data_IF_240108724972
#
_entry.id   IF_240108724972
#
_cell.length_a   1.000
_cell.length_b   1.000
_cell.length_c   1.000
_cell.angle_alpha   90.00
_cell.angle_beta   90.00
_cell.angle_gamma   90.00
#
_symmetry.space_group_name_H-M   'P 1'
#
loop_
_entity.id
_entity.type
_entity.pdbx_description
1 polymer ?
#
# COMPACT_ATOMS: atom_id res chain seq x y z
N UNK A 1 20.80 -38.92 -14.06
CA UNK A 1 19.38 -39.21 -13.27
C UNK A 1 19.34 -38.03 -12.21
N UNK A 2 19.22 -35.99 -13.05
CA UNK A 2 19.08 -35.23 -11.91
C UNK A 2 18.03 -35.21 -11.51
N UNK A 3 16.94 -35.61 -10.35
CA UNK A 3 15.37 -34.69 -9.97
C UNK A 3 15.29 -33.89 -10.25
N UNK A 4 15.50 -32.89 -10.54
CA UNK A 4 15.42 -31.36 -10.28
C UNK A 4 14.56 -31.20 -9.19
N UNK A 5 14.19 -31.80 -7.97
CA UNK A 5 13.50 -31.61 -7.24
C UNK A 5 13.24 -29.77 -6.62
N UNK A 6 12.22 -29.35 -7.15
CA UNK A 6 10.96 -28.20 -7.16
C UNK A 6 11.38 -27.91 -5.12
N UNK A 7 12.26 -26.56 -5.09
CA UNK A 7 12.80 -26.71 -3.95
C UNK A 7 11.83 -26.26 -2.79
N UNK A 8 10.79 -26.61 -1.80
CA UNK A 8 9.89 -26.74 -1.07
C UNK A 8 9.82 -24.96 0.01
N UNK A 9 9.03 -24.54 0.14
CA UNK A 9 9.28 -22.98 1.20
C UNK A 9 9.37 -23.82 2.46
N UNK A 10 10.16 -24.25 2.92
CA UNK A 10 10.78 -24.77 4.26
C UNK A 10 10.06 -23.78 5.50
N UNK A 11 9.00 -24.60 6.33
CA UNK A 11 8.41 -23.63 7.38
C UNK A 11 7.45 -22.29 6.60
N UNK A 12 7.29 -22.34 5.47
CA UNK A 12 6.46 -21.29 4.87
C UNK A 12 7.01 -19.76 4.88
N UNK A 13 8.19 -20.02 5.31
CA UNK A 13 9.12 -18.65 5.60
C UNK A 13 8.96 -17.69 4.46
N UNK A 14 9.14 -17.84 2.84
CA UNK A 14 8.68 -17.16 2.25
C UNK A 14 7.19 -16.50 2.21
N UNK A 15 6.11 -17.43 2.31
CA UNK A 15 4.99 -17.03 2.29
C UNK A 15 4.98 -16.36 3.57
N UNK A 16 5.06 -16.16 4.65
CA UNK A 16 4.85 -15.44 6.04
C UNK A 16 5.68 -13.99 5.59
N UNK A 17 6.94 -13.99 5.34
CA UNK A 17 7.76 -12.81 4.38
C UNK A 17 6.86 -11.89 3.53
N UNK A 18 6.34 -12.41 2.60
CA UNK A 18 5.22 -11.71 1.95
C UNK A 18 4.12 -11.30 2.55
N UNK A 19 3.78 -12.39 3.28
CA UNK A 19 2.79 -11.39 4.41
C UNK A 19 3.02 -10.44 4.86
N UNK A 20 3.91 -10.44 6.10
CA UNK A 20 4.56 -9.25 6.70
C UNK A 20 4.82 -7.80 5.55
N UNK A 21 5.40 -8.25 4.42
CA UNK A 21 5.17 -7.48 3.30
C UNK A 21 3.54 -6.59 2.76
N UNK A 22 3.13 -7.17 2.90
CA UNK A 22 2.20 -7.10 2.69
C UNK A 22 1.27 -6.07 3.88
N UNK A 23 1.35 -6.71 4.75
CA UNK A 23 1.07 -5.83 6.26
C UNK A 23 2.18 -4.24 6.18
N UNK A 24 3.28 -4.45 5.72
CA UNK A 24 4.11 -3.04 5.92
C UNK A 24 3.28 -2.00 4.65
N UNK A 25 3.09 -2.49 4.17
CA UNK A 25 2.62 -1.58 2.59
C UNK A 25 0.59 -0.84 3.30
N UNK A 26 0.16 -1.30 3.90
CA UNK A 26 -1.28 -0.52 4.10
C UNK A 26 -1.12 -0.25 5.81
N UNK A 27 -0.61 -1.07 6.85
CA UNK A 27 -0.81 -0.62 8.12
C UNK A 27 0.14 1.03 8.40
N UNK A 28 0.93 1.48 7.62
CA UNK A 28 1.03 3.10 8.09
C UNK A 28 -0.31 3.78 7.42
N UNK A 29 -0.37 3.72 6.04
CA UNK A 29 -1.35 4.76 5.72
C UNK A 29 -2.68 4.44 6.68
N UNK A 30 -2.80 3.05 7.07
CA UNK A 30 -4.53 2.91 7.64
C UNK A 30 -4.07 3.38 8.93
N UNK A 31 -3.02 3.65 9.64
CA UNK A 31 -2.87 4.37 10.85
C UNK A 31 -3.03 5.72 10.61
N UNK A 32 -2.59 6.43 9.30
CA UNK A 32 -2.61 8.02 9.04
C UNK A 32 -4.45 8.51 8.89
N UNK A 33 -4.98 7.47 8.57
CA UNK A 33 -6.47 7.88 8.05
C UNK A 33 -6.72 7.83 9.05
N UNK A 34 -6.74 6.36 10.56
CA UNK A 34 -7.50 6.27 11.68
C UNK A 34 -6.95 7.81 12.95
N UNK A 35 -6.23 8.40 12.10
CA UNK A 35 -5.44 9.74 12.82
C UNK A 35 -5.94 10.71 12.42
N UNK A 36 -6.77 10.38 11.94
CA UNK A 36 -7.42 11.91 10.86
C UNK A 36 -8.24 12.81 12.03
N UNK A 37 -9.28 12.40 12.95
CA UNK A 37 -9.74 13.13 14.13
C UNK A 37 -8.43 13.82 15.07
N UNK A 38 -7.16 13.43 15.00
CA UNK A 38 -6.40 14.22 15.70
C UNK A 38 -5.99 15.34 15.18
N UNK A 39 -5.55 15.09 13.67
CA UNK A 39 -5.10 15.68 12.53
C UNK A 39 -6.05 17.14 12.67
N UNK A 40 -7.86 17.02 12.41
CA UNK A 40 -8.47 18.36 12.36
C UNK A 40 -8.95 18.90 13.80
N UNK A 41 -8.57 17.96 14.77
CA UNK A 41 -8.38 18.66 16.23
C UNK A 41 -7.56 19.61 16.83
N UNK A 42 -6.28 19.14 16.08
CA UNK A 42 -5.34 20.56 15.88
C UNK A 42 -5.20 21.33 15.17
N UNK A 43 -5.96 21.30 13.73
CA UNK A 43 -6.23 22.56 13.23
C UNK A 43 -6.95 23.31 13.74
N UNK A 44 -8.05 22.89 14.46
CA UNK A 44 -8.83 23.95 15.22
C UNK A 44 -8.46 24.30 16.14
N UNK A 45 -7.86 23.59 17.06
CA UNK A 45 -6.81 24.12 17.99
C UNK A 45 -6.08 24.94 18.01
N UNK A 46 -5.30 24.94 17.15
CA UNK A 46 -4.34 26.12 16.69
C UNK A 46 -4.85 27.50 15.80
N UNK A 47 -5.92 27.51 15.36
CA UNK A 47 -6.70 28.11 15.13
C UNK A 47 -7.09 29.42 15.63
N UNK A 48 -7.60 28.91 17.10
CA UNK A 48 -8.13 29.37 17.77
C UNK A 48 -7.34 29.82 19.06
N UNK A 49 -5.72 29.47 18.86
CA UNK A 49 -5.12 30.09 19.59
C UNK A 49 -3.94 31.52 18.98
N UNK A 50 -3.98 31.22 17.32
CA UNK A 50 -3.70 32.66 16.80
C UNK A 50 -4.63 33.42 16.69
N UNK A 51 -6.00 33.31 17.02
CA UNK A 51 -7.09 34.25 17.16
C UNK A 51 -6.88 35.00 18.36
N UNK A 52 -6.87 34.41 19.46
CA UNK A 52 -6.40 34.56 21.43
C UNK A 52 -5.25 35.71 21.19
N UNK A 53 -3.99 35.08 20.28
CA UNK A 53 -2.99 36.35 20.41
C UNK A 53 -3.05 37.73 19.78
N UNK A 54 -3.99 37.11 18.41
CA UNK A 54 -4.07 38.72 17.41
C UNK A 54 -5.05 39.34 18.54
N UNK A 55 -5.71 39.37 19.10
CA UNK A 55 -6.92 39.92 20.13
C UNK A 55 -6.50 40.56 21.00
N UNK A 56 -5.32 40.16 21.71
CA UNK A 56 -3.82 40.73 22.49
C UNK A 56 -3.80 41.99 22.80
N UNK A 57 -3.38 42.47 21.02
CA UNK A 57 -2.84 43.21 20.73
C UNK A 57 -3.52 44.55 19.75
N UNK A 58 -4.57 44.51 20.34
CA UNK A 58 -5.60 45.52 20.13
C UNK A 58 -6.47 46.14 21.17
N UNK A 59 -5.76 46.86 22.02
CA UNK A 59 -6.32 48.21 22.34
C UNK A 59 -5.70 49.55 21.75
N UNK A 60 -6.22 50.29 20.74
CA UNK A 60 -6.23 51.46 20.49
C UNK A 60 -7.55 51.63 19.59
N UNK A 61 -8.13 52.36 19.59
CA UNK A 61 -9.16 53.14 18.80
C UNK A 61 -8.58 53.70 17.82
N UNK A 62 -9.51 53.00 16.46
CA UNK A 62 -9.42 53.77 15.21
C UNK A 62 -10.52 53.04 14.04
N UNK A 63 -11.24 54.12 13.87
CA UNK A 63 -12.31 53.61 12.89
C UNK A 63 -12.42 53.13 11.76
N UNK A 64 -12.79 51.51 11.36
CA UNK A 64 -12.89 50.43 10.56
C UNK A 64 -14.18 50.53 9.34
N UNK A 65 -13.49 51.07 8.58
CA UNK A 65 -14.44 51.07 6.84
C UNK A 65 -14.62 49.29 6.41
N UNK A 66 -16.24 49.40 5.93
CA UNK A 66 -16.83 48.36 5.79
C UNK A 66 -16.58 47.77 4.81
N UNK A 67 -15.41 46.78 4.19
CA UNK A 67 -14.91 46.44 2.92
C UNK A 67 -13.39 45.90 3.04
N UNK A 68 -13.10 44.52 3.66
CA UNK A 68 -11.99 43.51 3.54
C UNK A 68 -12.66 42.23 3.93
N UNK A 69 -12.15 41.54 2.87
CA UNK A 69 -12.23 39.66 2.56
C UNK A 69 -11.17 39.44 4.00
N UNK A 70 -11.76 37.83 4.67
CA UNK A 70 -12.28 36.57 3.88
C UNK A 70 -12.54 36.04 5.02
N UNK A 71 -13.52 34.77 5.09
CA UNK A 71 -13.69 33.75 5.96
C UNK A 71 -13.24 32.82 5.52
N UNK A 72 -11.88 32.78 5.55
CA UNK A 72 -10.71 31.48 5.28
C UNK A 72 -10.40 30.65 6.37
N UNK A 73 -10.36 31.42 7.98
CA UNK A 73 -9.95 30.86 8.68
C UNK A 73 -10.93 29.20 9.67
N UNK A 74 -11.83 29.28 9.69
CA UNK A 74 -12.41 27.97 10.09
C UNK A 74 -12.82 27.06 8.64
N UNK A 75 -12.17 27.12 7.50
CA UNK A 75 -12.11 26.06 6.35
C UNK A 75 -11.01 25.13 6.21
N UNK A 76 -9.99 25.18 7.22
CA UNK A 76 -8.70 23.98 6.81
C UNK A 76 -9.03 22.89 7.24
N UNK A 77 -9.93 22.66 8.67
CA UNK A 77 -10.01 21.45 9.01
C UNK A 77 -11.55 21.06 8.51
N UNK A 78 -12.56 21.84 7.79
CA UNK A 78 -13.11 21.15 6.81
C UNK A 78 -12.93 21.18 5.77
N UNK A 79 -12.06 21.16 5.15
CA UNK A 79 -11.79 20.63 3.68
C UNK A 79 -10.69 19.87 3.83
N UNK A 80 -10.01 19.24 5.16
CA UNK A 80 -8.79 18.23 5.57
C UNK A 80 -9.00 17.06 4.80
N UNK A 81 -10.31 16.39 4.65
CA UNK A 81 -10.38 15.11 4.59
C UNK A 81 -10.76 15.53 2.82
N UNK A 82 -11.02 16.04 2.49
CA UNK A 82 -10.84 16.07 1.09
C UNK A 82 -9.52 16.75 -0.15
N UNK A 83 -9.01 17.57 1.03
CA UNK A 83 -7.38 17.46 0.14
C UNK A 83 -6.97 16.03 0.84
N UNK A 84 -6.85 15.89 1.94
CA UNK A 84 -5.88 14.18 2.38
C UNK A 84 -6.52 13.22 0.50
N UNK A 85 -7.79 13.02 0.74
CA UNK A 85 -8.12 12.44 -0.25
C UNK A 85 -7.50 12.46 -1.77
N UNK A 86 -7.62 13.49 -2.32
CA UNK A 86 -7.02 13.82 -3.38
C UNK A 86 -5.34 14.11 -3.67
N UNK A 87 -4.74 14.21 -2.46
CA UNK A 87 -3.22 14.00 -2.20
C UNK A 87 -3.03 12.85 -2.40
N UNK A 88 -4.09 11.78 -1.85
CA UNK A 88 -3.39 10.66 -1.56
C UNK A 88 -3.96 9.90 -2.80
N UNK A 89 -4.80 9.89 -3.61
CA UNK A 89 -5.60 8.93 -4.84
C UNK A 89 -4.62 9.71 -5.97
N UNK A 90 -4.07 11.04 -6.48
CA UNK A 90 -3.73 11.14 -7.35
C UNK A 90 -2.34 10.92 -7.66
N UNK A 91 -1.22 11.23 -6.29
CA UNK A 91 -0.16 10.38 -6.59
C UNK A 91 -0.15 8.97 -6.96
N UNK A 92 -0.63 8.46 -5.36
CA UNK A 92 -1.35 7.10 -6.10
C UNK A 92 -1.57 6.43 -7.35
N UNK A 93 -2.54 7.20 -7.91
CA UNK A 93 -2.93 6.60 -9.95
C UNK A 93 -1.52 7.06 -10.34
N UNK A 94 -0.97 7.82 -10.55
CA UNK A 94 0.24 8.66 -11.43
C UNK A 94 1.16 7.69 -10.94
N UNK A 95 1.69 7.72 -9.84
CA UNK A 95 2.83 6.48 -9.50
C UNK A 95 2.54 5.35 -10.08
N UNK A 96 1.64 4.75 -10.03
CA UNK A 96 0.90 3.23 -10.10
C UNK A 96 1.25 3.26 -12.13
N UNK A 97 0.83 4.10 -12.42
CA UNK A 97 0.87 4.64 -14.04
C UNK A 97 2.57 4.60 -14.41
N UNK A 98 2.93 5.05 -13.64
CA UNK A 98 4.00 5.71 -13.87
C UNK A 98 5.37 4.14 -13.50
N UNK A 99 5.28 3.38 -12.79
CA UNK A 99 5.53 2.34 -12.54
C UNK A 99 5.77 1.44 -13.51
N UNK A 100 4.98 1.26 -14.58
CA UNK A 100 5.05 0.59 -16.03
C UNK A 100 6.44 0.87 -16.54
N UNK A 101 6.85 2.00 -16.13
CA UNK A 101 8.12 2.74 -17.17
C UNK A 101 8.92 2.79 -16.24
N UNK A 102 8.97 2.79 -14.51
CA UNK A 102 10.25 3.00 -13.28
C UNK A 102 10.71 1.54 -13.38
N UNK A 103 10.34 0.11 -14.15
CA UNK A 103 10.17 -0.92 -13.60
C UNK A 103 11.21 -1.77 -14.78
N UNK A 104 11.23 -0.40 -15.94
CA UNK A 104 12.47 -1.31 -17.04
C UNK A 104 14.00 -0.27 -16.06
N UNK A 105 13.25 0.70 -15.91
CA UNK A 105 15.21 1.45 -15.35
C UNK A 105 15.35 1.37 -14.35
N UNK A 106 14.79 1.21 -12.96
CA UNK A 106 14.98 0.75 -11.24
C UNK A 106 15.06 -1.12 -11.29
N UNK A 107 16.37 -1.24 -10.58
CA UNK A 107 16.05 -2.54 -9.86
C UNK A 107 14.82 -2.79 -8.74
N UNK A 108 14.43 -3.77 -9.03
CA UNK A 108 13.50 -3.97 -8.06
C UNK A 108 13.51 -4.04 -6.68
N UNK A 109 14.70 -4.06 -6.41
CA UNK A 109 15.23 -3.78 -4.98
C UNK A 109 15.29 -2.35 -4.24
N UNK A 110 15.95 -1.84 -5.03
CA UNK A 110 15.93 -0.53 -5.19
C UNK A 110 14.73 0.41 -4.85
N UNK A 111 13.58 -0.53 -5.68
CA UNK A 111 12.16 0.40 -5.39
C UNK A 111 11.36 -0.14 -4.09
N UNK A 112 11.45 -1.67 -4.26
CA UNK A 112 10.92 -2.41 -2.71
C UNK A 112 11.58 -1.39 -1.20
N UNK A 113 13.26 -1.30 -1.65
CA UNK A 113 13.42 -1.29 -0.30
C UNK A 113 13.64 0.62 -0.03
N UNK A 114 13.71 1.20 -1.37
CA UNK A 114 14.05 2.72 -1.12
C UNK A 114 12.26 3.15 -0.64
N UNK A 115 11.50 2.61 -1.41
CA UNK A 115 9.99 3.18 -1.06
C UNK A 115 9.74 2.80 0.52
N UNK A 116 10.30 1.36 1.06
CA UNK A 116 10.00 0.90 2.43
C UNK A 116 11.06 2.11 3.44
N UNK A 117 11.99 2.65 3.07
CA UNK A 117 12.79 3.53 3.65
C UNK A 117 12.07 4.94 3.45
N UNK A 118 12.07 5.50 2.28
CA UNK A 118 11.39 7.01 1.98
C UNK A 118 10.05 6.91 3.52
N UNK A 119 8.94 5.84 3.28
CA UNK A 119 8.00 5.95 3.92
C UNK A 119 8.20 5.89 5.69
N UNK A 120 9.42 5.27 5.93
CA UNK A 120 9.53 4.78 7.08
C UNK A 120 10.12 6.25 7.54
N UNK A 121 11.11 7.53 6.68
CA UNK A 121 11.34 8.46 7.35
C UNK A 121 10.19 9.16 7.54
N UNK A 122 9.40 9.50 6.79
CA UNK A 122 7.98 10.35 6.53
C UNK A 122 7.32 10.27 7.57
N UNK A 123 6.98 8.73 8.13
CA UNK A 123 6.32 8.02 9.06
C UNK A 123 7.24 8.96 10.62
N UNK A 124 8.50 8.62 10.49
CA UNK A 124 9.56 9.24 11.53
C UNK A 124 9.00 11.23 11.69
N UNK A 125 9.19 11.51 10.75
CA UNK A 125 8.85 12.65 10.81
C UNK A 125 7.55 13.26 11.26
N UNK A 126 6.57 12.20 10.90
CA UNK A 126 5.17 12.48 11.65
C UNK A 126 4.87 12.40 12.74
N UNK A 127 5.49 11.49 13.19
CA UNK A 127 6.06 10.97 15.22
C UNK A 127 6.37 12.23 15.72
N UNK A 128 7.48 12.83 15.26
CA UNK A 128 7.79 13.74 15.65
C UNK A 128 7.31 15.21 15.64
N UNK A 129 6.49 15.50 14.67
CA UNK A 129 5.81 16.72 14.41
C UNK A 129 4.55 16.45 15.56
N UNK A 130 3.78 15.28 16.19
CA UNK A 130 2.95 15.61 17.04
C UNK A 130 3.43 16.01 18.13
N UNK A 131 4.84 16.20 18.55
CA UNK A 131 5.20 16.41 19.91
C UNK A 131 5.49 18.61 19.45
N UNK A 132 5.86 18.81 17.94
CA UNK A 132 6.37 19.69 17.53
C UNK A 132 5.25 20.83 17.97
N UNK A 133 5.39 22.18 18.39
CA UNK A 133 4.12 23.28 18.30
C UNK A 133 4.38 23.56 17.15
N UNK A 134 3.36 23.95 16.18
CA UNK A 134 3.46 24.65 14.60
C UNK A 134 2.08 25.52 14.62
N UNK A 135 2.61 26.76 14.01
CA UNK A 135 1.01 27.15 13.37
C UNK A 135 0.31 25.95 12.06
N UNK A 136 -1.24 26.51 12.17
CA UNK A 136 -1.96 25.56 11.93
C UNK A 136 -1.60 26.01 10.02
N UNK A 137 -1.56 26.28 9.20
CA UNK A 137 -1.21 26.93 7.92
C UNK A 137 -0.21 25.94 7.66
N UNK A 138 1.25 25.97 8.10
CA UNK A 138 2.18 25.69 8.19
C UNK A 138 2.29 23.53 8.44
N UNK A 139 1.78 23.42 9.40
CA UNK A 139 1.60 21.54 9.79
C UNK A 139 0.22 21.36 8.54
N UNK A 140 -0.60 21.85 8.38
CA UNK A 140 -1.72 21.56 6.86
C UNK A 140 -0.80 21.38 5.72
N UNK A 141 0.01 22.29 5.42
CA UNK A 141 0.43 22.01 4.02
C UNK A 141 1.84 20.91 4.40
N UNK A 142 2.51 20.87 5.35
CA UNK A 142 3.61 19.83 5.37
C UNK A 142 2.60 18.65 5.37
N UNK A 143 2.06 18.58 6.54
CA UNK A 143 0.98 17.22 6.31
C UNK A 143 0.61 17.04 4.85
N UNK A 144 0.32 17.48 3.73
CA UNK A 144 -0.40 17.45 2.50
C UNK A 144 0.72 16.87 1.86
N UNK A 145 1.61 17.77 1.87
CA UNK A 145 3.38 17.36 1.42
C UNK A 145 3.60 15.88 1.46
N UNK A 146 3.30 15.46 3.10
CA UNK A 146 3.76 14.67 3.71
C UNK A 146 3.01 13.01 2.89
N UNK A 147 1.26 13.05 2.80
CA UNK A 147 0.45 12.15 2.17
C UNK A 147 0.80 11.75 0.56
N UNK A 148 1.04 13.15 -0.09
CA UNK A 148 1.50 12.84 -1.31
C UNK A 148 2.94 12.05 -1.33
N UNK A 149 3.94 12.06 -0.19
CA UNK A 149 5.21 11.08 -0.70
C UNK A 149 4.59 10.25 -0.31
N UNK A 150 3.77 9.71 0.83
CA UNK A 150 3.15 8.30 1.34
C UNK A 150 2.70 7.88 0.09
N UNK A 151 1.61 7.99 -0.46
CA UNK A 151 1.00 7.63 -1.38
C UNK A 151 1.81 7.46 -2.87
N UNK A 152 2.99 8.37 -3.38
CA UNK A 152 3.85 8.01 -3.95
C UNK A 152 4.86 6.98 -4.31
N UNK A 153 5.26 6.60 -3.06
CA UNK A 153 6.32 5.52 -2.34
C UNK A 153 5.75 4.61 -2.34
N UNK A 154 4.24 4.58 -2.04
CA UNK A 154 3.14 3.50 -1.61
C UNK A 154 2.67 3.08 -2.82
N UNK A 155 2.73 3.31 -4.14
CA UNK A 155 2.32 2.82 -5.26
C UNK A 155 3.45 2.33 -5.81
N UNK A 156 4.64 2.64 -6.16
CA UNK A 156 5.76 2.07 -6.04
C UNK A 156 6.35 0.72 -5.17
N UNK A 157 5.79 0.85 -4.28
CA UNK A 157 5.85 -0.14 -3.22
C UNK A 157 5.12 -1.52 -3.64
N UNK A 158 3.60 -0.89 -3.46
CA UNK A 158 2.41 -1.63 -3.92
C UNK A 158 2.81 -2.61 -5.32
N UNK A 159 2.97 -2.19 -6.29
CA UNK A 159 3.17 -2.30 -7.50
C UNK A 159 4.53 -3.04 -7.78
N UNK A 160 5.64 -2.78 -7.35
CA UNK A 160 6.72 -3.66 -7.28
C UNK A 160 6.67 -5.28 -6.34
N UNK A 161 6.10 -4.82 -5.59
CA UNK A 161 5.53 -6.26 -4.72
C UNK A 161 4.59 -6.83 -5.41
N UNK A 162 3.26 -6.74 -5.64
CA UNK A 162 2.84 -7.39 -6.50
C UNK A 162 3.65 -7.97 -8.33
N UNK A 163 4.27 -6.85 -8.38
CA UNK A 163 5.29 -7.50 -9.97
C UNK A 163 6.07 -8.60 -9.30
N UNK A 164 6.41 -8.77 -7.68
CA UNK A 164 7.45 -9.73 -7.39
C UNK A 164 6.67 -11.03 -7.22
N UNK A 165 5.44 -10.79 -6.64
CA UNK A 165 4.72 -11.68 -6.54
C UNK A 165 4.30 -12.61 -7.62
N UNK A 166 3.92 -11.73 -8.98
CA UNK A 166 4.03 -12.70 -10.16
C UNK A 166 5.14 -13.83 -10.69
N UNK A 167 5.83 -13.61 -9.87
CA UNK A 167 6.91 -14.03 -10.44
C UNK A 167 7.23 -15.68 -9.50
N UNK A 168 6.27 -15.66 -8.59
CA UNK A 168 6.37 -16.97 -7.69
C UNK A 168 4.98 -17.60 -8.07
N UNK A 169 4.81 -18.49 -7.51
CA UNK A 169 3.04 -19.55 -7.97
C UNK A 169 2.37 -18.45 -7.18
N UNK A 170 1.32 -18.63 -8.23
CA UNK A 170 -0.18 -18.14 -7.95
C UNK A 170 -0.68 -17.50 -6.34
N UNK A 171 0.18 -18.92 -5.53
CA UNK A 171 -0.33 -18.71 -3.92
C UNK A 171 0.03 -17.39 -3.41
N UNK A 172 1.12 -16.99 -4.00
CA UNK A 172 2.08 -16.15 -2.89
C UNK A 172 1.81 -14.38 -3.21
N UNK A 173 0.85 -14.44 -3.90
CA UNK A 173 -0.14 -13.05 -4.21
C UNK A 173 -1.03 -12.64 -2.92
N UNK A 174 -1.69 -14.11 -3.02
CA UNK A 174 -3.24 -14.19 -1.31
C UNK A 174 -1.76 -13.75 -0.04
N UNK A 175 -1.06 -14.46 0.47
CA UNK A 175 -0.36 -13.21 1.27
C UNK A 175 -0.49 -12.14 1.44
N UNK A 176 0.19 -11.68 0.31
CA UNK A 176 0.28 -10.02 0.21
C UNK A 176 -1.21 -9.53 0.44
N UNK A 177 -1.91 -9.84 -0.39
CA UNK A 177 -3.65 -9.30 0.23
C UNK A 177 -3.90 -9.55 1.79
N UNK A 178 -3.78 -10.78 2.12
CA UNK A 178 -4.16 -11.26 3.71
C UNK A 178 -3.33 -9.76 4.81
N UNK A 179 -1.88 -10.11 4.67
CA UNK A 179 -1.65 -9.08 5.34
C UNK A 179 -1.75 -7.80 5.18
N UNK A 180 -2.20 -7.35 4.06
CA UNK A 180 -3.14 -6.09 3.95
C UNK A 180 -4.51 -5.80 4.41
N UNK A 181 -5.11 -6.24 4.52
CA UNK A 181 -6.41 -7.07 5.67
C UNK A 181 -6.41 -7.42 6.98
N UNK A 182 -5.48 -7.80 7.40
CA UNK A 182 -4.62 -7.76 8.79
C UNK A 182 -4.33 -6.29 9.25
N UNK A 183 -3.79 -5.90 8.50
CA UNK A 183 -3.44 -4.45 8.46
C UNK A 183 -4.57 -3.72 8.74
N UNK A 184 -5.47 -3.35 8.47
CA UNK A 184 -6.81 -2.81 8.56
C UNK A 184 -7.51 -3.53 9.84
N UNK A 185 -7.57 -4.78 9.87
CA UNK A 185 -7.73 -5.38 11.10
C UNK A 185 -7.28 -4.81 12.32
N UNK A 186 -6.22 -4.59 12.30
CA UNK A 186 -5.07 -4.39 13.58
C UNK A 186 -5.26 -2.61 13.89
N UNK A 187 -6.03 -2.06 13.13
CA UNK A 187 -5.80 -0.15 12.80
C UNK A 187 -7.42 -0.72 13.47
N UNK A 188 -8.29 -1.12 13.20
CA UNK A 188 -9.76 -0.87 14.06
C UNK A 188 -9.53 -1.16 15.14
N UNK A 189 -8.96 -2.35 15.52
CA UNK A 189 -8.60 -2.98 16.86
C UNK A 189 -7.81 -1.76 18.06
N UNK A 190 -6.70 -0.77 16.89
CA UNK A 190 -6.38 0.23 18.44
C UNK A 190 -7.12 1.12 18.06
N UNK A 191 -7.81 1.54 17.13
CA UNK A 191 -9.07 2.52 17.09
C UNK A 191 -9.88 2.49 18.07
N UNK A 192 -10.78 1.35 18.20
CA UNK A 192 -11.22 1.18 19.89
C UNK A 192 -10.33 0.76 20.75
N UNK A 193 -9.34 0.16 20.92
CA UNK A 193 -8.37 0.57 21.78
C UNK A 193 -8.41 2.12 22.25
N UNK A 194 -7.95 3.16 21.76
CA UNK A 194 -7.83 4.37 22.24
C UNK A 194 -8.93 4.79 22.62
N UNK A 195 -10.04 5.04 21.37
CA UNK A 195 -11.53 5.59 22.46
C UNK A 195 -11.62 4.91 24.09
N UNK A 196 -11.12 3.54 24.43
CA UNK A 196 -11.10 2.82 25.38
C UNK A 196 -10.15 3.13 26.39
N UNK A 197 -9.47 3.63 25.86
CA UNK A 197 -7.88 3.82 26.74
C UNK A 197 -8.69 5.70 27.34
N UNK A 198 -9.75 6.39 26.87
CA UNK A 198 -9.85 7.66 27.19
C UNK A 198 -8.21 8.76 26.83
N UNK A 199 -7.27 7.88 25.97
CA UNK A 199 -6.09 8.96 25.71
C UNK A 199 -6.31 10.37 25.16
N UNK A 200 -5.06 11.38 25.20
CA UNK A 200 -5.49 12.38 24.77
C UNK A 200 -5.10 12.00 23.14
N UNK A 201 -5.93 12.25 22.01
CA UNK A 201 -6.01 12.13 20.52
C UNK A 201 -4.61 12.56 19.57
N UNK A 202 -3.38 13.22 20.96
CA UNK A 202 -1.49 13.26 20.54
C UNK A 202 -1.48 12.04 20.77
N UNK A 203 -1.15 11.74 21.87
CA UNK A 203 -0.54 10.30 22.10
C UNK A 203 -0.90 9.21 21.23
N UNK A 204 -2.21 9.21 21.24
CA UNK A 204 -2.61 7.69 20.43
C UNK A 204 -2.44 8.21 19.17
N UNK A 205 -2.17 9.15 18.55
CA UNK A 205 -1.82 9.26 17.00
C UNK A 205 -0.15 9.42 17.24
N UNK A 206 0.58 9.47 18.26
CA UNK A 206 1.99 9.43 18.57
C UNK A 206 2.02 7.86 18.72
N UNK A 207 1.15 6.94 19.23
CA UNK A 207 1.57 5.52 19.48
C UNK A 207 1.34 4.66 18.05
N UNK A 208 0.41 5.19 17.15
CA UNK A 208 -0.27 4.75 16.15
C UNK A 208 1.14 4.78 15.32
N UNK A 209 1.78 6.10 14.99
CA UNK A 209 2.84 6.05 14.25
C UNK A 209 4.06 5.53 14.34
N UNK A 210 4.18 5.43 15.86
CA UNK A 210 5.64 4.69 16.01
C UNK A 210 5.20 3.04 15.99
N UNK A 211 3.75 2.59 16.04
CA UNK A 211 3.75 0.97 15.67
C UNK A 211 3.76 0.87 14.15
N UNK A 212 3.39 2.13 13.07
CA UNK A 212 4.16 1.87 11.88
C UNK A 212 5.31 2.06 11.47
N UNK A 213 6.10 2.91 11.97
CA UNK A 213 7.30 2.44 12.06
C UNK A 213 8.08 1.24 12.31
N UNK A 214 7.63 0.84 13.66
CA UNK A 214 8.20 -0.67 13.77
C UNK A 214 7.44 -1.78 13.26
N UNK A 215 6.93 -2.02 12.45
CA UNK A 215 5.95 -2.72 11.16
C UNK A 215 7.09 -2.41 9.72
N UNK A 216 7.39 -1.58 9.45
CA UNK A 216 7.58 -0.83 8.39
C UNK A 216 9.47 -1.49 8.43
N UNK A 217 9.73 -1.54 9.93
CA UNK A 217 11.38 -1.38 10.09
C UNK A 217 11.27 -3.46 10.15
N UNK A 218 10.23 -3.95 10.92
CA UNK A 218 10.09 -5.31 10.50
C UNK A 218 9.75 -6.11 9.16
N UNK A 219 9.08 -5.15 8.34
CA UNK A 219 8.77 -5.68 6.78
C UNK A 219 9.99 -5.27 6.39
N UNK A 220 10.99 -4.40 6.09
CA UNK A 220 12.33 -4.48 5.56
C UNK A 220 13.49 -5.57 6.46
N UNK A 221 13.16 -5.76 7.25
CA UNK A 221 14.25 -7.03 8.16
C UNK A 221 13.48 -8.07 7.06
N UNK A 222 12.19 -8.53 7.08
CA UNK A 222 11.86 -9.71 6.25
C UNK A 222 12.09 -9.10 4.92
N UNK A 223 12.23 -8.13 4.01
CA UNK A 223 13.24 -7.68 2.52
C UNK A 223 14.31 -8.49 2.32
N UNK A 224 15.06 -8.16 3.55
CA UNK A 224 16.17 -8.46 3.52
C UNK A 224 16.93 -10.03 3.56
N UNK A 225 15.89 -10.58 4.73
CA UNK A 225 16.23 -11.94 4.35
C UNK A 225 15.71 -12.68 3.92
N UNK A 226 14.98 -12.30 1.91
CA UNK A 226 14.44 -13.29 0.95
C UNK A 226 16.22 -13.65 0.36
N UNK A 227 16.68 -12.81 -0.05
CA UNK A 227 17.75 -13.23 -0.88
C UNK A 227 18.36 -14.65 -0.46
N UNK A 228 18.36 -14.77 1.25
CA UNK A 228 18.79 -16.11 1.93
C UNK A 228 18.15 -17.35 1.77
N UNK A 229 16.80 -17.12 1.58
CA UNK A 229 16.12 -18.53 0.92
C UNK A 229 16.01 -19.35 -0.58
N UNK A 230 16.45 -20.24 0.01
CA UNK A 230 16.92 -20.87 -1.50
C UNK A 230 15.55 -21.24 -2.57
N UNK A 231 14.44 -21.03 -1.66
CA UNK A 231 13.32 -21.33 -2.62
C UNK A 231 12.92 -20.10 -3.41
N UNK A 232 12.84 -19.35 -3.01
CA UNK A 232 13.05 -17.71 -2.98
C UNK A 232 14.25 -17.44 -4.48
N UNK A 233 15.25 -18.01 -4.73
CA UNK A 233 16.53 -17.33 -5.22
C UNK A 233 16.08 -18.99 -6.45
N UNK A 234 15.94 -19.94 -6.12
CA UNK A 234 15.22 -20.63 -7.37
C UNK A 234 14.37 -20.27 -8.46
N UNK A 235 12.90 -19.59 -7.73
CA UNK A 235 12.30 -18.86 -8.67
C UNK A 235 12.72 -17.84 -9.54
N UNK A 236 13.66 -16.66 -8.99
CA UNK A 236 14.04 -15.98 -9.03
C UNK A 236 15.05 -16.38 -10.18
N UNK A 237 15.75 -16.99 -10.10
CA UNK A 237 16.67 -17.39 -11.32
C UNK A 237 16.20 -18.41 -12.67
N UNK A 238 15.08 -19.10 -12.34
CA UNK A 238 14.52 -19.59 -13.57
C UNK A 238 13.65 -18.08 -14.16
N UNK A 239 13.30 -17.16 -13.93
CA UNK A 239 12.76 -15.86 -14.28
C UNK A 239 13.97 -15.24 -15.16
N UNK A 240 15.02 -15.23 -14.72
CA UNK A 240 16.26 -14.67 -15.10
C UNK A 240 16.73 -15.58 -16.69
N UNK A 241 16.64 -16.79 -16.43
CA UNK A 241 16.96 -17.41 -17.56
C UNK A 241 16.27 -17.68 -18.63
N UNK A 242 15.25 -17.33 -18.77
CA UNK A 242 14.36 -16.92 -19.95
C UNK A 242 13.82 -18.49 -20.74
N UNK A 243 12.64 -18.16 -21.35
CA UNK A 243 12.52 -19.11 -22.22
C UNK A 243 13.71 -19.74 -23.12
N UNK A 244 14.14 -19.03 -23.43
CA UNK A 244 15.14 -19.26 -24.48
C UNK A 244 16.39 -20.41 -24.20
N UNK A 245 16.81 -20.55 -22.76
CA UNK A 245 17.86 -21.24 -22.27
C UNK A 245 17.12 -22.81 -22.13
N UNK A 246 15.63 -22.81 -22.14
CA UNK A 246 14.71 -23.73 -21.67
C UNK A 246 14.10 -24.44 -22.55
N UNK A 247 13.93 -23.79 -24.40
CA UNK A 247 14.07 -24.79 -25.45
C UNK A 247 15.07 -25.53 -25.95
N UNK A 248 16.49 -24.48 -25.47
CA UNK A 248 17.77 -25.18 -25.47
C UNK A 248 18.11 -26.11 -24.57
N UNK A 249 17.47 -26.68 -23.24
CA UNK A 249 17.81 -27.56 -22.91
C UNK A 249 17.23 -28.92 -22.75
N UNK A 250 16.16 -28.34 -23.64
CA UNK A 250 14.75 -29.72 -23.50
C UNK A 250 14.98 -30.09 -25.21
N UNK A 251 15.83 -29.34 -26.31
CA UNK A 251 16.30 -29.97 -27.39
C UNK A 251 17.47 -30.62 -27.03
N UNK A 252 18.44 -30.28 -26.39
CA UNK A 252 19.85 -30.83 -25.60
C UNK A 252 19.68 -32.32 -25.37
N UNK A 253 18.47 -32.31 -24.49
CA UNK A 253 17.74 -33.81 -23.90
C UNK A 253 17.20 -34.92 -24.76
N UNK A 254 16.30 -33.75 -26.04
CA UNK A 254 15.61 -34.82 -27.05
C UNK A 254 16.98 -35.48 -28.44
N UNK A 255 18.02 -34.75 -28.24
CA UNK A 255 18.91 -34.78 -29.24
C UNK A 255 20.16 -35.67 -28.75
N UNK A 256 19.42 -36.06 -27.52
CA UNK A 256 20.56 -37.60 -26.61
C UNK A 256 20.11 -38.95 -27.17
N UNK A 257 19.27 -39.07 -27.77
CA UNK A 257 18.48 -40.73 -28.34
C UNK A 257 18.80 -41.12 -29.52
N UNK A 258 20.00 -41.26 -30.61
CA UNK A 258 19.95 -41.86 -32.06
C UNK A 258 21.69 -41.58 -32.01
N UNK A 259 21.78 -43.12 -32.38
CA UNK A 259 23.26 -43.21 -32.81
C UNK A 259 23.70 -42.74 -34.08
N UNK A 260 24.90 -42.15 -34.13
CA UNK A 260 25.91 -41.95 -35.18
C UNK A 260 25.82 -42.12 -36.85
N UNK A 261 25.53 -41.85 -38.00
CA UNK A 261 25.84 -41.71 -38.97
C UNK A 261 25.63 -40.71 -39.64
N UNK A 262 26.82 -40.70 -40.24
CA UNK A 262 27.77 -39.49 -41.14
C UNK A 262 27.12 -39.03 -42.58
N UNK A 263 27.67 -37.41 -42.47
CA UNK A 263 28.35 -36.64 -43.43
C UNK A 263 28.48 -35.04 -43.30
N UNK A 264 29.38 -34.31 -43.33
CA UNK A 264 29.66 -33.34 -43.78
C UNK A 264 28.90 -32.66 -44.58
N UNK A 265 28.50 -31.11 -44.27
CA UNK A 265 27.94 -30.10 -45.24
C UNK A 265 28.22 -28.63 -44.73
N UNK A 266 29.00 -27.68 -44.94
CA UNK A 266 29.59 -26.27 -45.54
C UNK A 266 28.48 -25.47 -44.80
N UNK A 267 28.72 -24.63 -44.16
CA UNK A 267 28.26 -23.71 -43.24
C UNK A 267 27.56 -22.32 -44.48
N UNK A 268 26.95 -21.24 -43.69
CA UNK A 268 26.08 -20.48 -44.30
C UNK A 268 25.77 -19.45 -43.17
N UNK A 269 26.24 -18.32 -42.58
CA UNK A 269 25.26 -17.49 -41.51
C UNK A 269 24.52 -16.55 -42.23
N UNK A 270 23.22 -16.74 -41.57
CA UNK A 270 21.98 -15.51 -41.49
C UNK A 270 21.18 -15.09 -41.27
N UNK A 271 20.24 -14.43 -41.04
CA UNK A 271 20.39 -13.16 -40.80
C UNK A 271 19.67 -13.01 -39.52
N UNK A 272 20.47 -11.38 -38.64
CA UNK A 272 19.67 -10.30 -37.97
C UNK A 272 18.29 -11.06 -36.96
N UNK A 273 18.59 -11.63 -35.85
CA UNK A 273 17.46 -11.35 -34.31
C UNK A 273 17.19 -9.93 -34.43
N UNK A 274 16.61 -9.66 -35.12
CA UNK A 274 15.90 -8.31 -34.92
C UNK A 274 15.60 -7.89 -33.34
N UNK A 275 15.68 -6.62 -32.68
CA UNK A 275 15.81 -6.74 -31.57
C UNK A 275 14.14 -7.15 -30.79
N UNK A 276 13.82 -8.24 -30.35
CA UNK A 276 11.87 -8.05 -30.07
C UNK A 276 11.56 -6.88 -29.71
N UNK A 277 10.54 -6.21 -30.64
CA UNK A 277 9.68 -5.16 -30.29
C UNK A 277 8.54 -5.26 -28.64
N UNK A 278 9.77 -4.54 -27.59
CA UNK A 278 8.86 -4.97 -26.70
C UNK A 278 7.78 -4.14 -26.28
N UNK A 279 7.85 -3.28 -26.89
CA UNK A 279 6.42 -2.18 -27.23
C UNK A 279 5.32 -3.06 -27.26
N UNK A 280 5.55 -3.41 -28.23
CA UNK A 280 4.11 -4.21 -28.23
C UNK A 280 3.58 -5.50 -27.68
N UNK A 281 3.70 -5.27 -26.25
CA UNK A 281 3.53 -6.21 -25.26
C UNK A 281 2.78 -5.99 -24.01
N UNK A 282 2.65 -5.04 -23.95
CA UNK A 282 1.95 -3.99 -22.57
C UNK A 282 0.52 -3.79 -22.98
N UNK A 283 -0.18 -3.69 -24.28
CA UNK A 283 -1.10 -3.79 -24.79
C UNK A 283 -1.46 -5.17 -24.72
N UNK A 284 -0.94 -5.95 -25.50
CA UNK A 284 -1.40 -7.59 -25.39
C UNK A 284 -1.07 -8.03 -23.71
N UNK A 285 -0.75 -7.79 -22.94
CA UNK A 285 -0.73 -8.32 -21.14
C UNK A 285 -2.05 -7.57 -20.78
N UNK A 286 -2.46 -5.96 -21.06
CA UNK A 286 -3.55 -5.47 -20.77
C UNK A 286 -5.15 -6.55 -21.39
N UNK A 287 -4.60 -6.36 -22.88
CA UNK A 287 -6.02 -7.09 -23.20
C UNK A 287 -6.00 -8.35 -22.61
N UNK A 288 -4.98 -9.25 -22.23
CA UNK A 288 -5.05 -10.96 -21.28
C UNK A 288 -5.94 -10.16 -20.22
N UNK A 289 -5.26 -9.03 -19.03
CA UNK A 289 -5.62 -8.79 -18.18
C UNK A 289 -7.40 -8.29 -17.43
N UNK A 290 -7.66 -7.92 -18.66
CA UNK A 290 -8.95 -6.59 -18.66
C UNK A 290 -9.64 -6.79 -18.13
N UNK A 291 -10.17 -7.84 -17.92
CA UNK A 291 -11.32 -8.76 -17.01
C UNK A 291 -11.58 -8.64 -15.77
N UNK A 292 -10.38 -9.68 -15.43
CA UNK A 292 -9.57 -8.88 -14.24
C UNK A 292 -9.16 -8.05 -13.84
N UNK A 293 -8.54 -6.66 -14.44
CA UNK A 293 -8.21 -5.36 -14.12
C UNK A 293 -9.64 -4.32 -14.06
N UNK A 294 -10.98 -4.73 -14.78
CA UNK A 294 -11.99 -3.86 -15.10
C UNK A 294 -12.57 -4.68 -13.02
N UNK A 295 -13.03 -5.89 -13.55
CA UNK A 295 -13.61 -6.52 -11.92
C UNK A 295 -12.85 -5.56 -10.85
N UNK A 296 -11.69 -6.11 -10.48
CA UNK A 296 -10.83 -5.80 -9.49
C UNK A 296 -11.12 -3.77 -9.45
N UNK A 297 -10.91 -3.32 -10.32
CA UNK A 297 -11.22 -1.65 -10.61
C UNK A 297 -12.82 -1.14 -9.57
N UNK A 298 -14.08 -1.80 -10.06
CA UNK A 298 -15.18 -2.01 -10.27
C UNK A 298 -15.55 -2.46 -8.55
N UNK A 299 -14.66 -3.23 -7.89
CA UNK A 299 -14.95 -3.59 -6.76
C UNK A 299 -14.36 -2.35 -5.93
N UNK A 300 -12.64 -1.96 -5.80
CA UNK A 300 -12.43 -0.65 -5.09
C UNK A 300 -13.28 0.59 -5.62
N UNK A 301 -13.99 0.48 -6.49
CA UNK A 301 -15.05 1.86 -7.07
C UNK A 301 -16.28 1.85 -5.94
N UNK A 302 -16.84 0.65 -5.75
CA UNK A 302 -17.85 0.10 -4.91
C UNK A 302 -17.44 0.70 -3.61
N UNK A 303 -16.49 -0.23 -3.14
CA UNK A 303 -16.10 0.02 -1.67
C UNK A 303 -15.63 1.58 -1.49
N UNK A 304 -15.00 2.18 -1.89
CA UNK A 304 -14.59 3.59 -1.31
C UNK A 304 -15.65 4.59 -1.82
N UNK A 305 -16.29 4.12 -2.61
CA UNK A 305 -17.25 5.11 -2.79
C UNK A 305 -18.78 5.12 -1.98
N UNK A 306 -18.32 3.82 -0.87
CA UNK A 306 -19.60 3.56 -0.09
C UNK A 306 -18.71 4.08 1.43
N UNK A 307 -17.30 3.23 1.28
CA UNK A 307 -17.15 2.98 2.82
C UNK A 307 -15.64 3.88 2.66
N UNK A 308 -15.15 5.05 3.55
CA UNK A 308 -16.28 5.03 4.81
C UNK A 308 -16.94 6.29 4.85
N UNK A 309 -16.98 7.04 3.85
CA UNK A 309 -17.80 8.29 3.58
C UNK A 309 -18.93 7.96 4.17
N UNK A 310 -20.11 7.38 3.28
CA UNK A 310 -21.26 7.29 3.01
C UNK A 310 -21.81 5.76 4.94
N UNK A 311 -21.18 4.97 4.89
CA UNK A 311 -21.24 4.12 5.92
C UNK A 311 -21.23 4.66 7.36
N UNK A 312 -19.75 5.66 7.59
CA UNK A 312 -19.39 6.54 8.98
C UNK A 312 -20.88 7.49 9.22
N UNK A 313 -21.56 7.75 8.05
CA UNK A 313 -22.68 8.56 9.05
C UNK A 313 -24.37 8.03 9.34
N UNK A 314 -23.79 6.49 9.65
CA UNK A 314 -24.76 5.70 9.53
C UNK A 314 -25.23 5.75 11.39
N UNK A 315 -25.80 6.27 11.88
CA UNK A 315 -26.57 5.59 13.45
C UNK A 315 -26.96 4.59 13.74
N UNK A 316 -26.94 4.54 14.92
CA UNK A 316 -27.84 3.06 15.37
C UNK A 316 -29.07 3.56 16.40
N UNK A 317 -29.83 2.87 15.34
CA UNK A 317 -31.66 3.06 16.23
C UNK A 317 -31.78 2.13 17.80
N UNK A 318 -31.09 2.08 17.82
CA UNK A 318 -31.24 0.95 19.46
C UNK A 318 -30.71 1.36 20.37
N UNK A 319 -29.32 1.88 19.94
CA UNK A 319 -28.65 2.51 21.09
C UNK A 319 -28.94 3.69 22.80
N UNK A 320 -30.38 4.20 22.53
CA UNK A 320 -30.37 4.97 23.04
C UNK A 320 -29.29 6.42 23.52
N UNK A 321 -29.29 6.74 24.96
CA UNK A 321 -28.40 7.58 25.61
C UNK A 321 -26.85 7.13 25.65
N UNK A 322 -26.37 5.51 25.58
CA UNK A 322 -25.47 4.84 25.78
C UNK A 322 -24.06 5.38 25.28
N UNK A 323 -22.87 5.07 25.96
CA UNK A 323 -21.43 5.58 25.03
C UNK A 323 -21.45 4.58 23.65
N UNK A 324 -22.50 3.27 23.73
CA UNK A 324 -22.30 2.93 22.26
C UNK A 324 -22.78 3.77 21.26
N UNK A 325 -23.69 4.82 21.34
CA UNK A 325 -24.22 5.45 20.54
C UNK A 325 -23.00 6.17 19.68
N UNK A 326 -22.34 7.18 20.30
CA UNK A 326 -21.15 7.98 20.35
C UNK A 326 -19.78 7.89 20.03
N UNK A 327 -19.35 7.10 20.87
CA UNK A 327 -18.26 6.19 20.58
C UNK A 327 -17.72 5.31 20.48
N UNK A 328 -18.44 4.18 20.15
CA UNK A 328 -18.23 2.80 19.68
C UNK A 328 -19.22 2.22 18.41
N UNK A 329 -20.04 2.68 18.43
CA UNK A 329 -21.03 2.49 17.13
C UNK A 329 -20.04 2.08 15.46
N UNK A 330 -19.92 3.44 15.55
CA UNK A 330 -18.82 3.55 14.24
C UNK A 330 -17.20 2.69 14.18
N UNK A 331 -16.80 2.77 15.15
CA UNK A 331 -15.49 2.05 15.05
C UNK A 331 -15.72 0.55 14.98
N UNK A 332 -16.86 -0.12 15.50
CA UNK A 332 -17.29 -1.58 15.90
C UNK A 332 -18.05 -2.08 14.89
N UNK A 333 -19.49 -1.12 14.14
CA UNK A 333 -20.42 -1.93 13.55
C UNK A 333 -20.03 -1.27 12.06
N UNK A 334 -19.27 -0.49 11.64
CA UNK A 334 -18.85 -0.18 10.45
C UNK A 334 -16.90 -0.34 10.33
N UNK A 335 -16.00 -0.25 10.67
CA UNK A 335 -14.55 -0.17 10.93
C UNK A 335 -14.41 -1.30 10.97
N UNK A 336 -13.90 -1.85 12.32
CA UNK A 336 -14.18 -3.14 12.91
C UNK A 336 -14.77 -4.45 12.06
N UNK A 337 -16.03 -4.37 11.52
CA UNK A 337 -16.54 -4.93 10.86
C UNK A 337 -16.15 -5.54 9.37
N UNK A 338 -15.84 -4.20 8.71
CA UNK A 338 -15.80 -4.39 7.24
C UNK A 338 -14.18 -4.74 7.39
N UNK A 339 -13.18 -4.32 8.36
CA UNK A 339 -11.94 -4.82 7.91
C UNK A 339 -11.59 -6.52 8.67
N UNK A 340 -12.74 -6.64 9.29
CA UNK A 340 -12.48 -8.32 9.58
C UNK A 340 -13.15 -9.33 8.58
N UNK A 341 -14.18 -8.85 7.73
CA UNK A 341 -14.57 -9.83 6.47
C UNK A 341 -13.96 -9.36 5.78
N UNK A 342 -13.07 -7.98 5.07
CA UNK A 342 -12.08 -8.34 4.32
C UNK A 342 -10.89 -8.84 4.31
N UNK A 343 -10.59 -8.81 5.60
CA UNK A 343 -9.20 -9.70 5.99
C UNK A 343 -9.56 -11.33 5.91
N UNK A 344 -10.57 -11.60 6.48
CA UNK A 344 -11.02 -13.43 5.97
C UNK A 344 -11.20 -13.17 4.66
N UNK A 345 -11.99 -12.13 4.00
CA UNK A 345 -11.61 -13.06 2.22
C UNK A 345 -10.82 -13.05 1.71
N UNK A 346 -10.20 -11.87 1.96
CA UNK A 346 -8.45 -12.11 1.25
C UNK A 346 -7.71 -13.55 1.76
N UNK A 347 -7.96 -14.03 2.88
CA UNK A 347 -7.00 -14.53 3.77
C UNK A 347 -7.58 -15.75 3.37
N UNK A 348 -9.23 -15.93 2.98
CA UNK A 348 -9.33 -17.36 2.45
C UNK A 348 -8.86 -17.55 1.01
N UNK A 349 -8.72 -16.73 0.09
CA UNK A 349 -7.60 -16.55 -1.13
C UNK A 349 -6.46 -17.82 -0.86
N UNK A 350 -6.48 -17.34 0.18
CA UNK A 350 -4.60 -18.44 0.10
C UNK A 350 -4.89 -20.26 0.32
N UNK A 351 -6.17 -20.55 0.41
CA UNK A 351 -6.83 -21.63 0.64
C UNK A 351 -7.92 -22.15 -0.15
N UNK A 352 -8.84 -21.24 -0.68
CA UNK A 352 -9.36 -22.08 -1.46
C UNK A 352 -9.83 -20.84 -2.49
N UNK A 353 -9.38 -21.27 -4.06
CA UNK A 353 -9.99 -20.15 -4.88
C UNK A 353 -11.15 -21.34 -6.02
N UNK A 354 -12.14 -21.26 -5.65
CA UNK A 354 -13.26 -21.74 -6.23
C UNK A 354 -13.22 -22.33 -7.55
N UNK A 355 -13.05 -20.89 -8.74
CA UNK A 355 -13.00 -21.07 -10.13
C UNK A 355 -11.32 -21.61 -10.95
N UNK A 356 -10.65 -21.86 -10.30
CA UNK A 356 -9.30 -22.07 -10.53
C UNK A 356 -9.05 -23.72 -10.83
N UNK A 357 -10.49 -24.20 -10.44
CA UNK A 357 -9.79 -25.91 -10.92
C UNK A 357 -10.98 -26.23 -12.04
N UNK A 358 -11.58 -25.33 -12.81
CA UNK A 358 -12.37 -25.65 -13.98
C UNK A 358 -12.05 -24.79 -14.92
N UNK A 359 -10.95 -25.20 -15.69
CA UNK A 359 -10.62 -24.18 -16.90
C UNK A 359 -9.09 -25.29 -17.21
#
# INVERSE_FOLDING_TARGET
MTTSHQPQDRYKAVWLIFFVLGLGTLLPWNFFITATQYFTSRLNTSQNISLVTNQSCESTEALADPSVSLPARSSLSAIFNNVMTLCAMLPLLIFTCLNSFLHQKVSQSLRILGSLLAILLVFLVTATLVKVQMDALSFFIITMIKIVLINSFGAILQASLFGLAGVLPANYTAPIMSGQGLAGFFTSVAMICAVASGSKLSESAFGYFITACAVVILAILCYLALPWMEFYRHYLQLNLAGPAEQETKLDLISEGEEPRGGREESGVPGPNSLPANRNQSIKAILKSIWVLALSVCFIFTVTIGLFPAVTAEVESSIAGTSPWKNCYFIPVACFLNFNVFDWLGRSLTAICMWESQTG
#
